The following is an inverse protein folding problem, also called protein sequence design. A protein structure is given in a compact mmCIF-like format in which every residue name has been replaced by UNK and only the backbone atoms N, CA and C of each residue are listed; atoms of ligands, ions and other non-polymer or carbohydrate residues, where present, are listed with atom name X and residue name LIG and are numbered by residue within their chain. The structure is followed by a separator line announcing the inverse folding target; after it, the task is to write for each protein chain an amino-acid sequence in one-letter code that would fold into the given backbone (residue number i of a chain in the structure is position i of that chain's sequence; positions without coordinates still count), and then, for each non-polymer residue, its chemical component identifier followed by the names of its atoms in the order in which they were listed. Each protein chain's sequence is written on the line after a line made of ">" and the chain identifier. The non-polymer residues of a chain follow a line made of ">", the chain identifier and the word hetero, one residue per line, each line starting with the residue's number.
data_IF_023547562965
#
_entry.id   IF_023547562965
#
_cell.length_a   1.000
_cell.length_b   1.000
_cell.length_c   1.000
_cell.angle_alpha   90.00
_cell.angle_beta   90.00
_cell.angle_gamma   90.00
#
_symmetry.space_group_name_H-M   'P 1'
#
loop_
_entity.id
_entity.type
_entity.pdbx_description
1 polymer ?
#
# COMPACT_ATOMS: atom_id res chain seq x y z
N UNK A 1 17.63 27.00 13.40
CA UNK A 1 16.35 26.88 13.52
C UNK A 1 15.44 24.96 12.73
N UNK A 2 14.93 24.40 13.68
CA UNK A 2 14.21 23.18 13.67
C UNK A 2 13.55 23.48 12.12
N UNK A 3 13.36 22.52 10.96
CA UNK A 3 12.92 22.95 10.23
C UNK A 3 10.91 22.43 10.17
N UNK A 4 9.92 23.62 10.60
CA UNK A 4 8.97 22.82 10.76
C UNK A 4 8.71 22.17 9.58
N UNK A 5 8.16 20.86 9.56
CA UNK A 5 6.97 20.13 8.19
C UNK A 5 5.93 21.70 8.05
N UNK A 6 5.57 21.84 6.93
CA UNK A 6 4.43 22.58 6.32
C UNK A 6 3.77 21.57 5.58
N UNK A 7 2.27 21.74 5.60
CA UNK A 7 1.52 20.97 5.71
C UNK A 7 0.62 21.96 4.53
N UNK A 8 -0.19 21.90 3.84
CA UNK A 8 -0.86 22.58 3.13
C UNK A 8 -1.50 21.77 2.37
N UNK A 9 -3.46 21.69 2.77
CA UNK A 9 -4.41 20.85 2.25
C UNK A 9 -4.97 21.60 1.59
N UNK A 10 -5.21 21.53 -0.08
CA UNK A 10 -6.23 21.98 -0.86
C UNK A 10 -7.26 21.15 -1.50
N UNK A 11 -8.86 21.69 -1.17
CA UNK A 11 -9.67 21.17 -2.16
C UNK A 11 -10.83 22.20 -2.62
N UNK A 12 -10.98 21.84 -3.41
CA UNK A 12 -11.98 22.95 -4.17
C UNK A 12 -13.13 23.33 -3.33
N UNK A 13 -13.65 22.29 -2.18
CA UNK A 13 -14.54 23.18 -1.13
C UNK A 13 -13.93 23.45 -0.26
N UNK A 14 -12.89 24.17 0.31
CA UNK A 14 -11.90 24.70 0.80
C UNK A 14 -11.18 25.93 0.57
N UNK A 15 -11.59 26.19 -0.83
CA UNK A 15 -11.22 27.50 -1.74
C UNK A 15 -11.57 29.04 -1.25
N UNK A 16 -10.54 29.63 -0.80
CA UNK A 16 -11.00 31.02 -0.14
C UNK A 16 -10.74 31.27 1.56
N UNK A 17 -11.28 29.81 1.98
CA UNK A 17 -11.55 29.53 3.41
C UNK A 17 -9.73 29.60 3.97
N UNK A 18 -9.31 30.20 5.26
CA UNK A 18 -8.77 30.40 5.92
C UNK A 18 -8.60 28.92 6.56
N UNK A 19 -7.80 27.67 6.17
CA UNK A 19 -7.28 26.44 6.96
C UNK A 19 -6.16 26.00 7.63
N UNK A 20 -6.46 25.76 8.90
CA UNK A 20 -5.04 25.50 9.11
C UNK A 20 -5.04 23.91 9.77
N UNK A 21 -3.90 23.15 9.47
CA UNK A 21 -3.88 21.85 9.52
C UNK A 21 -3.27 21.59 11.10
N UNK A 22 -3.39 21.27 12.05
CA UNK A 22 -3.22 20.89 13.34
C UNK A 22 -2.44 19.74 13.53
N UNK A 23 -2.97 18.21 13.07
CA UNK A 23 -2.45 16.88 13.16
C UNK A 23 -2.59 16.30 11.85
N UNK A 24 -1.64 15.33 11.46
CA UNK A 24 -1.71 14.67 10.53
C UNK A 24 -1.24 13.03 10.72
N UNK A 25 -1.98 12.43 10.74
CA UNK A 25 -1.56 10.93 10.79
C UNK A 25 -1.42 10.15 9.47
N UNK A 26 -1.04 10.23 8.51
CA UNK A 26 -0.98 9.56 6.93
C UNK A 26 -0.37 8.07 7.28
N UNK A 27 -0.79 7.07 7.04
CA UNK A 27 -0.50 5.86 6.68
C UNK A 27 -0.95 5.76 5.68
N UNK A 28 0.38 5.09 4.96
CA UNK A 28 0.32 4.03 3.67
C UNK A 28 1.13 3.00 3.12
N UNK A 29 0.73 2.07 2.23
CA UNK A 29 1.29 0.40 2.44
C UNK A 29 1.32 0.26 1.21
N UNK A 30 2.32 -1.01 1.18
CA UNK A 30 1.91 -1.57 -0.21
C UNK A 30 0.63 -2.87 0.23
N UNK A 31 0.17 -2.93 -1.00
CA UNK A 31 -1.27 -3.65 -1.16
C UNK A 31 -2.26 -3.27 -0.19
N UNK A 32 -2.57 -2.06 0.76
CA UNK A 32 -3.76 -1.27 1.21
C UNK A 32 -4.01 -0.36 0.47
N UNK A 33 -5.25 0.64 0.62
CA UNK A 33 -5.89 1.90 0.29
C UNK A 33 -4.52 2.79 2.00
N UNK A 34 -4.21 3.56 1.45
CA UNK A 34 -3.46 4.63 2.32
C UNK A 34 -4.78 5.12 3.30
N UNK A 35 -4.81 5.71 4.15
CA UNK A 35 -5.54 6.40 5.16
C UNK A 35 -5.06 7.82 6.18
N UNK A 36 -5.65 8.79 5.82
CA UNK A 36 -5.36 9.99 6.20
C UNK A 36 -5.95 10.29 7.79
N UNK A 37 -5.46 10.78 8.53
CA UNK A 37 -6.32 11.55 9.38
C UNK A 37 -6.03 12.59 9.90
N UNK A 38 -6.79 13.78 9.34
CA UNK A 38 -6.44 15.10 9.52
C UNK A 38 -7.41 16.02 10.53
N UNK A 39 -6.77 16.59 11.57
CA UNK A 39 -7.14 17.62 12.39
C UNK A 39 -7.34 18.96 12.12
N UNK A 40 -8.33 19.65 11.38
CA UNK A 40 -8.51 21.10 11.31
C UNK A 40 -8.72 21.51 11.34
N UNK A 41 -8.57 23.28 11.94
CA UNK A 41 -9.02 24.99 11.70
C UNK A 41 -9.42 25.42 10.99
N UNK A 42 -10.81 25.58 10.99
CA UNK A 42 -11.25 26.57 9.86
C UNK A 42 -11.54 28.19 10.35
N UNK A 43 -11.35 28.89 9.69
CA UNK A 43 -11.05 30.66 10.64
C UNK A 43 -12.51 31.40 10.61
N UNK A 44 -13.33 30.20 9.54
CA UNK A 44 -14.68 30.29 9.29
C UNK A 44 -15.57 29.70 10.61
N UNK A 45 -16.43 30.41 11.37
CA UNK A 45 -17.35 29.83 12.28
C UNK A 45 -18.62 29.22 11.59
N UNK A 46 -19.13 29.59 10.92
CA UNK A 46 -20.32 29.24 9.96
C UNK A 46 -20.01 28.53 9.04
N UNK A 47 -18.93 28.12 8.40
CA UNK A 47 -18.51 27.28 7.14
C UNK A 47 -19.22 25.95 7.34
N UNK A 48 -19.95 25.39 6.28
CA UNK A 48 -21.12 24.15 5.91
C UNK A 48 -19.59 22.83 5.66
N UNK A 49 -19.16 22.34 6.75
CA UNK A 49 -18.39 21.48 6.47
C UNK A 49 -18.28 20.18 5.95
N UNK A 50 -19.70 20.09 5.81
CA UNK A 50 -20.81 18.88 5.62
C UNK A 50 -20.47 18.96 4.16
N UNK A 51 -20.22 20.15 3.38
CA UNK A 51 -19.92 19.65 1.62
C UNK A 51 -19.00 19.39 1.24
N UNK A 52 -17.55 19.10 2.54
CA UNK A 52 -16.15 18.46 2.36
C UNK A 52 -16.73 17.02 1.83
N UNK A 53 -17.23 16.36 2.29
CA UNK A 53 -18.00 15.05 2.04
C UNK A 53 -17.71 14.29 0.88
N UNK A 54 -17.20 13.83 0.46
CA UNK A 54 -16.77 12.89 -1.18
C UNK A 54 -16.02 13.95 -1.74
N UNK A 55 -15.44 14.80 -1.64
CA UNK A 55 -14.38 16.08 -2.71
C UNK A 55 -12.76 15.49 -2.61
N UNK A 56 -12.69 15.69 -3.05
CA UNK A 56 -11.15 15.82 -3.89
C UNK A 56 -10.34 16.85 -3.11
N UNK A 57 -9.66 16.19 -1.55
CA UNK A 57 -8.63 16.70 -1.09
C UNK A 57 -6.92 16.05 -1.45
N UNK A 58 -5.87 17.29 -1.56
CA UNK A 58 -4.78 17.16 -1.74
C UNK A 58 -4.12 17.93 -0.57
N UNK A 59 -2.88 16.63 0.62
CA UNK A 59 -2.37 17.32 1.07
C UNK A 59 -0.67 17.05 0.78
N UNK A 60 -0.20 18.25 0.93
CA UNK A 60 1.38 18.03 0.66
C UNK A 60 2.04 18.63 2.07
N UNK A 61 2.83 17.43 2.28
CA UNK A 61 4.04 17.21 3.28
C UNK A 61 4.95 18.05 2.50
N UNK A 62 5.93 19.09 2.88
CA UNK A 62 6.88 20.25 2.16
C UNK A 62 7.80 19.63 3.49
N UNK A 63 9.11 18.95 3.08
CA UNK A 63 10.18 19.39 4.25
C UNK A 63 11.67 18.86 3.55
N UNK A 64 12.54 20.16 4.33
CA UNK A 64 13.91 19.86 3.47
C UNK A 64 14.17 19.81 2.06
N UNK A 65 12.98 20.40 1.62
CA UNK A 65 12.53 20.68 0.02
C UNK A 65 12.35 19.48 -0.68
N UNK A 66 11.93 18.51 -0.28
CA UNK A 66 10.77 17.58 -0.46
C UNK A 66 9.41 17.97 -0.56
N UNK A 67 8.85 17.85 -1.82
CA UNK A 67 7.73 17.93 -1.70
C UNK A 67 6.54 16.30 -1.61
N UNK A 68 5.81 15.90 -0.99
CA UNK A 68 4.97 14.78 -1.03
C UNK A 68 3.76 15.09 -1.14
N UNK A 69 3.53 15.29 -2.08
CA UNK A 69 1.76 15.72 -1.94
C UNK A 69 0.91 14.48 -2.24
N UNK A 70 0.03 14.14 -1.62
CA UNK A 70 -1.24 13.16 -1.27
C UNK A 70 -2.76 13.65 -1.62
N UNK A 71 -3.36 13.01 -2.89
CA UNK A 71 -4.45 13.22 -3.19
C UNK A 71 -5.35 12.06 -3.49
N UNK A 72 -6.36 12.62 -2.17
CA UNK A 72 -7.46 11.28 -2.52
C UNK A 72 -8.88 11.96 -2.17
N UNK A 73 -9.74 11.44 -1.69
CA UNK A 73 -11.37 11.55 -1.29
C UNK A 73 -11.24 12.09 0.22
N UNK A 74 -12.46 13.21 0.53
CA UNK A 74 -12.70 12.72 2.37
C UNK A 74 -13.74 12.18 2.25
N UNK A 75 -13.81 10.65 3.06
CA UNK A 75 -14.70 10.22 3.43
C UNK A 75 -15.27 10.07 4.68
N UNK A 76 -14.90 10.76 5.74
CA UNK A 76 -15.11 10.81 6.82
C UNK A 76 -15.15 12.55 7.18
N UNK A 77 -16.09 13.01 7.50
CA UNK A 77 -16.37 14.53 8.42
C UNK A 77 -16.89 14.33 9.49
N UNK A 78 -15.86 14.87 10.55
CA UNK A 78 -16.32 14.38 11.92
C UNK A 78 -16.43 16.07 12.39
N UNK A 79 -17.52 16.55 12.97
CA UNK A 79 -17.48 17.62 13.69
C UNK A 79 -17.15 17.47 15.28
N UNK A 80 -16.00 18.36 15.85
CA UNK A 80 -16.07 18.19 17.26
C UNK A 80 -17.00 19.14 18.00
N UNK A 81 -17.13 18.91 19.20
CA UNK A 81 -17.73 19.95 19.88
C UNK A 81 -16.82 21.59 20.31
N UNK A 82 -17.32 22.44 19.52
CA UNK A 82 -16.43 23.91 20.14
C UNK A 82 -15.87 23.44 21.50
N UNK A 83 -14.97 23.28 21.16
CA UNK A 83 -13.86 23.89 22.67
C UNK A 83 -14.39 25.13 23.28
N UNK A 84 -14.93 25.23 24.59
CA UNK A 84 -15.27 26.73 24.93
C UNK A 84 -13.46 27.60 25.41
N UNK A 85 -12.63 27.26 24.98
CA UNK A 85 -11.50 28.07 24.36
C UNK A 85 -11.12 27.87 23.27
N UNK A 86 -11.42 27.56 22.04
CA UNK A 86 -10.91 27.85 20.89
C UNK A 86 -11.88 28.92 20.26
N UNK A 87 -11.64 30.00 19.47
CA UNK A 87 -12.11 30.70 18.60
C UNK A 87 -12.94 30.27 17.19
N UNK A 88 -11.98 29.12 16.63
CA UNK A 88 -12.37 28.64 15.79
C UNK A 88 -12.79 27.30 15.48
N UNK A 89 -13.74 26.23 14.46
CA UNK A 89 -13.84 24.95 14.56
C UNK A 89 -13.37 24.17 14.23
N UNK A 90 -12.88 22.96 15.23
CA UNK A 90 -12.34 22.33 14.87
C UNK A 90 -12.94 20.90 14.19
N UNK A 91 -12.46 20.41 12.66
CA UNK A 91 -12.94 19.35 12.11
C UNK A 91 -12.23 18.26 12.34
N UNK A 92 -12.27 16.79 12.30
CA UNK A 92 -11.75 15.71 12.07
C UNK A 92 -12.15 15.46 10.32
N UNK A 93 -10.78 15.04 9.58
CA UNK A 93 -11.44 14.52 8.21
C UNK A 93 -10.42 13.33 8.09
N UNK A 94 -11.05 12.30 7.32
CA UNK A 94 -10.25 11.08 6.74
C UNK A 94 -10.22 11.05 5.68
N UNK A 95 -9.16 11.00 4.64
CA UNK A 95 -8.99 11.36 3.99
C UNK A 95 -8.26 9.92 3.15
N UNK A 96 -9.16 9.06 1.98
CA UNK A 96 -8.63 8.13 1.53
C UNK A 96 -8.59 7.70 -0.06
N UNK A 97 -8.14 6.91 -0.98
CA UNK A 97 -7.71 7.06 -2.16
C UNK A 97 -9.00 6.31 -3.19
N UNK A 98 -9.65 6.61 -3.93
CA UNK A 98 -10.54 6.14 -4.56
C UNK A 98 -10.87 4.70 -4.76
N UNK A 99 -10.19 4.05 -4.59
CA UNK A 99 -9.81 2.63 -4.57
C UNK A 99 -10.84 1.82 -3.00
N UNK A 100 -11.07 3.16 -2.11
CA UNK A 100 -11.52 2.97 -1.02
C UNK A 100 -13.23 2.89 -0.84
N UNK A 101 -13.48 3.79 -1.80
CA UNK A 101 -14.88 3.84 -2.22
C UNK A 101 -15.76 2.92 -2.88
N UNK A 102 -14.65 2.10 -3.82
CA UNK A 102 -14.95 0.46 -4.64
C UNK A 102 -15.72 -0.45 -3.07
N UNK A 103 -15.69 -0.41 -1.82
CA UNK A 103 -16.40 -1.33 -0.80
C UNK A 103 -17.81 -1.10 -0.94
N UNK A 104 -17.91 0.01 -1.21
CA UNK A 104 -19.26 0.82 -1.40
C UNK A 104 -20.55 0.12 -2.40
N UNK A 105 -19.89 -0.61 -3.60
CA UNK A 105 -20.64 -1.22 -4.94
C UNK A 105 -20.02 -2.50 -4.67
N UNK A 106 -21.40 -3.20 -4.90
CA UNK A 106 -21.58 -4.51 -4.74
C UNK A 106 -22.16 -4.73 -6.23
N UNK A 107 -21.34 -6.09 -6.58
CA UNK A 107 -21.73 -6.57 -8.08
C UNK A 107 -21.96 -7.86 -8.49
N UNK A 108 -22.30 -8.31 -9.95
CA UNK A 108 -22.16 -9.70 -10.24
C UNK A 108 -21.94 -9.33 -11.74
N UNK A 109 -20.88 -10.11 -12.03
CA UNK A 109 -19.91 -10.01 -13.33
C UNK A 109 -19.39 -11.11 -13.86
N UNK A 110 -19.64 -11.26 -14.95
CA UNK A 110 -18.75 -12.47 -15.84
C UNK A 110 -18.04 -12.11 -16.74
N UNK A 111 -17.00 -12.78 -16.68
CA UNK A 111 -15.30 -12.02 -17.74
C UNK A 111 -15.02 -13.39 -18.34
N UNK A 112 -14.93 -13.32 -19.45
CA UNK A 112 -14.46 -14.72 -20.08
C UNK A 112 -13.47 -14.32 -21.14
N UNK A 113 -12.95 -15.71 -21.30
CA UNK A 113 -11.31 -15.26 -22.43
C UNK A 113 -10.69 -13.95 -21.95
N UNK A 114 -10.47 -13.60 -20.88
CA UNK A 114 -9.39 -12.45 -20.20
C UNK A 114 -8.70 -12.91 -19.39
N UNK A 115 -7.43 -12.62 -19.22
CA UNK A 115 -6.55 -12.43 -18.21
C UNK A 115 -6.89 -11.52 -17.40
N UNK A 116 -5.61 -11.87 -15.99
CA UNK A 116 -6.42 -11.03 -14.59
C UNK A 116 -5.56 -9.40 -15.09
N UNK A 117 -4.63 -8.98 -15.95
CA UNK A 117 -4.42 -7.24 -15.82
C UNK A 117 -5.94 -7.31 -16.58
N UNK A 118 -5.92 -8.03 -18.09
CA UNK A 118 -6.83 -7.13 -18.63
C UNK A 118 -8.70 -7.48 -17.75
N UNK A 119 -8.71 -7.98 -16.99
CA UNK A 119 -10.15 -7.93 -16.04
C UNK A 119 -9.48 -6.73 -15.14
N UNK A 120 -8.54 -6.54 -14.37
CA UNK A 120 -8.31 -5.26 -13.77
C UNK A 120 -8.48 -3.84 -14.12
N UNK A 121 -7.94 -4.12 -15.63
CA UNK A 121 -8.09 -2.94 -16.46
C UNK A 121 -9.34 -2.35 -16.53
N UNK A 122 -10.40 -3.55 -16.87
CA UNK A 122 -11.52 -3.14 -17.11
C UNK A 122 -12.31 -2.36 -15.64
N UNK A 123 -12.11 -3.20 -14.60
CA UNK A 123 -12.78 -2.75 -13.49
C UNK A 123 -12.42 -1.81 -12.68
N UNK A 124 -11.22 -1.50 -12.74
CA UNK A 124 -10.41 -0.17 -12.38
C UNK A 124 -10.77 0.43 -13.37
N UNK A 125 -10.48 1.12 -14.32
CA UNK A 125 -10.56 1.82 -15.33
C UNK A 125 -11.77 2.44 -15.37
N UNK A 126 -13.10 1.44 -15.24
CA UNK A 126 -14.60 1.96 -15.14
C UNK A 126 -14.89 2.61 -13.69
N UNK A 127 -14.10 1.97 -12.95
CA UNK A 127 -14.36 2.23 -11.49
C UNK A 127 -13.84 3.71 -10.51
N UNK A 128 -12.49 3.66 -11.49
CA UNK A 128 -11.72 4.86 -10.43
C UNK A 128 -11.60 6.17 -11.90
N UNK A 129 -12.13 6.30 -12.96
CA UNK A 129 -12.72 6.96 -14.30
C UNK A 129 -13.65 7.97 -13.04
N UNK A 130 -14.77 7.95 -12.20
CA UNK A 130 -15.57 8.73 -12.02
C UNK A 130 -15.29 9.31 -10.67
N UNK A 131 -14.05 9.07 -10.56
CA UNK A 131 -13.48 9.85 -9.33
C UNK A 131 -12.37 10.68 -9.94
N UNK A 132 -12.01 10.46 -11.53
CA UNK A 132 -10.93 11.20 -12.27
C UNK A 132 -9.53 10.91 -11.84
N UNK A 133 -9.34 9.24 -11.42
CA UNK A 133 -8.40 8.55 -11.05
C UNK A 133 -8.21 7.66 -11.87
N UNK A 134 -6.40 7.33 -11.97
CA UNK A 134 -5.85 6.45 -13.14
C UNK A 134 -5.85 4.92 -12.46
N UNK A 135 -5.61 3.60 -13.33
CA UNK A 135 -5.10 2.62 -13.04
C UNK A 135 -3.77 2.31 -13.70
N UNK A 136 -2.76 2.04 -13.43
CA UNK A 136 -1.53 2.17 -14.24
C UNK A 136 -0.80 0.86 -13.86
N UNK A 137 -1.26 -0.45 -14.95
CA UNK A 137 -0.55 -2.01 -14.72
C UNK A 137 0.64 -1.92 -15.60
N UNK A 138 1.87 -2.28 -14.62
CA UNK A 138 3.30 -1.75 -14.91
C UNK A 138 3.51 -3.77 -14.61
N UNK A 139 2.77 -4.85 -15.33
CA UNK A 139 3.15 -5.94 -15.18
C UNK A 139 4.46 -6.92 -15.96
N UNK A 140 4.91 -7.68 -15.38
CA UNK A 140 6.21 -8.30 -16.51
C UNK A 140 6.10 -9.58 -17.22
N UNK A 141 5.23 -10.00 -15.93
CA UNK A 141 5.09 -11.77 -16.18
C UNK A 141 3.86 -11.96 -17.51
N UNK A 142 4.08 -13.38 -17.60
CA UNK A 142 2.75 -13.72 -18.88
C UNK A 142 1.36 -14.49 -17.99
N UNK A 143 0.38 -13.93 -18.03
CA UNK A 143 -1.10 -14.20 -17.58
C UNK A 143 -1.67 -15.13 -18.35
N UNK A 144 -2.12 -16.32 -17.86
CA UNK A 144 -2.86 -17.10 -18.83
C UNK A 144 -4.39 -16.58 -18.82
N UNK A 145 -5.03 -16.49 -20.06
CA UNK A 145 -6.20 -16.00 -20.16
C UNK A 145 -7.50 -17.22 -19.48
N UNK A 146 -8.54 -16.69 -18.66
CA UNK A 146 -9.13 -17.25 -17.78
C UNK A 146 -10.66 -17.32 -18.72
N UNK A 147 -10.57 -18.98 -18.80
CA UNK A 147 -11.80 -19.08 -19.39
C UNK A 147 -13.32 -18.43 -18.90
N UNK A 148 -13.19 -18.64 -17.88
CA UNK A 148 -14.08 -17.78 -17.06
C UNK A 148 -13.66 -17.59 -15.29
N UNK A 149 -14.35 -16.07 -15.11
CA UNK A 149 -13.77 -15.30 -13.73
C UNK A 149 -15.41 -14.46 -13.75
N UNK A 150 -15.47 -15.16 -12.44
CA UNK A 150 -17.11 -14.58 -11.67
C UNK A 150 -16.79 -13.55 -10.82
N UNK A 151 -17.21 -12.32 -10.86
CA UNK A 151 -17.21 -11.26 -9.46
C UNK A 151 -18.61 -12.03 -9.05
N UNK A 152 -19.16 -12.17 -8.03
CA UNK A 152 -20.09 -13.18 -7.79
C UNK A 152 -20.62 -12.21 -6.12
N UNK A 153 -21.78 -11.42 -6.06
CA UNK A 153 -22.20 -10.58 -4.68
C UNK A 153 -20.43 -9.94 -4.29
N UNK A 154 -19.75 -9.79 -4.76
CA UNK A 154 -18.64 -9.31 -4.13
C UNK A 154 -18.52 -7.85 -4.58
N UNK A 155 -17.91 -6.67 -3.86
CA UNK A 155 -17.31 -5.56 -4.34
C UNK A 155 -16.52 -5.29 -5.06
N UNK A 156 -16.81 -4.29 -5.68
CA UNK A 156 -15.34 -3.82 -6.90
C UNK A 156 -14.33 -4.19 -6.09
N UNK A 157 -14.11 -3.53 -4.94
CA UNK A 157 -12.70 -3.27 -3.92
C UNK A 157 -12.07 -4.96 -3.93
N UNK A 158 -13.50 -5.77 -2.89
CA UNK A 158 -12.92 -7.04 -3.02
C UNK A 158 -12.19 -7.91 -4.02
N UNK A 159 -13.06 -7.57 -5.06
CA UNK A 159 -12.94 -8.54 -6.76
C UNK A 159 -11.48 -8.53 -7.05
N UNK A 160 -11.06 -6.94 -7.12
CA UNK A 160 -9.83 -6.98 -7.80
C UNK A 160 -8.64 -7.18 -6.58
N UNK A 161 -8.54 -7.05 -5.13
CA UNK A 161 -7.61 -7.70 -4.19
C UNK A 161 -7.72 -8.89 -4.22
N UNK A 162 -9.08 -9.90 -4.46
CA UNK A 162 -8.58 -11.30 -4.69
C UNK A 162 -8.02 -11.52 -6.24
N UNK A 163 -8.29 -11.01 -7.15
CA UNK A 163 -7.53 -11.03 -8.68
C UNK A 163 -5.82 -10.62 -7.90
N UNK A 164 -5.57 -9.79 -7.73
CA UNK A 164 -4.57 -9.25 -7.20
C UNK A 164 -3.64 -10.37 -6.68
N UNK A 165 -3.77 -10.54 -5.42
CA UNK A 165 -4.16 -11.94 -4.60
C UNK A 165 -3.45 -13.09 -4.85
N UNK A 166 -4.46 -13.46 -6.18
CA UNK A 166 -4.20 -14.78 -6.51
C UNK A 166 -3.35 -15.08 -7.42
N UNK A 167 -2.65 -13.77 -8.14
CA UNK A 167 -1.41 -13.93 -9.23
C UNK A 167 -0.61 -13.03 -8.78
N UNK A 168 -0.35 -12.32 -6.79
CA UNK A 168 0.72 -11.94 -7.36
C UNK A 168 0.95 -10.45 -7.25
N UNK A 169 0.07 -10.20 -7.87
CA UNK A 169 0.10 -8.56 -8.21
C UNK A 169 0.12 -7.73 -6.71
N UNK A 170 1.14 -6.79 -6.81
CA UNK A 170 1.34 -5.86 -5.99
C UNK A 170 0.95 -4.24 -5.98
N UNK A 171 0.30 -3.62 -5.61
CA UNK A 171 0.14 -2.30 -5.83
C UNK A 171 0.53 -0.98 -4.70
N UNK A 172 0.61 -0.11 -5.21
CA UNK A 172 1.19 1.35 -4.57
C UNK A 172 0.02 2.33 -5.27
N UNK A 173 0.25 3.68 -4.13
CA UNK A 173 -0.06 4.74 -5.42
C UNK A 173 0.88 5.96 -5.46
N UNK A 174 1.04 6.29 -6.84
CA UNK A 174 2.22 7.77 -7.07
C UNK A 174 0.78 8.72 -7.04
N UNK A 175 1.59 9.20 -6.32
CA UNK A 175 1.09 11.16 -6.14
C UNK A 175 1.92 11.73 -6.78
N UNK A 176 3.13 12.13 -7.47
CA UNK A 176 3.68 12.69 -8.18
C UNK A 176 3.11 13.62 -9.39
N UNK A 177 1.68 13.24 -9.70
CA UNK A 177 1.20 14.36 -10.49
C UNK A 177 -0.02 15.05 -9.73
N UNK A 178 -1.07 15.16 -11.21
CA UNK A 178 -1.77 16.11 -10.34
C UNK A 178 -3.12 15.44 -10.04
N UNK A 179 -3.13 13.99 -10.32
CA UNK A 179 -4.15 12.63 -10.02
C UNK A 179 -3.57 11.62 -8.82
N UNK A 180 -3.87 11.20 -8.18
CA UNK A 180 -3.78 9.80 -7.86
C UNK A 180 -3.57 8.51 -9.07
N UNK A 181 -2.74 8.22 -8.92
CA UNK A 181 -2.38 7.19 -9.74
C UNK A 181 -1.74 5.73 -9.42
N UNK A 182 -3.25 4.52 -9.06
CA UNK A 182 -2.45 3.06 -8.76
C UNK A 182 -1.80 2.44 -9.10
N UNK A 183 -0.80 2.53 -9.20
CA UNK A 183 0.33 1.67 -10.01
C UNK A 183 0.36 0.00 -9.64
N UNK A 184 0.09 -1.29 -10.33
CA UNK A 184 0.60 -2.27 -10.16
C UNK A 184 1.56 -2.98 -10.51
N UNK A 185 2.05 -4.01 -10.16
CA UNK A 185 3.39 -4.10 -10.53
C UNK A 185 3.58 -5.89 -10.06
N UNK A 186 4.21 -6.29 -10.74
CA UNK A 186 4.63 -8.05 -10.23
C UNK A 186 5.97 -8.81 -10.14
N UNK A 187 7.03 -7.63 -9.68
CA UNK A 187 8.25 -7.71 -9.51
C UNK A 187 9.01 -6.38 -8.58
N UNK A 188 9.89 -6.77 -7.83
CA UNK A 188 10.26 -5.68 -7.25
C UNK A 188 11.54 -4.68 -7.99
N UNK A 189 11.41 -5.13 -9.22
CA UNK A 189 12.42 -4.20 -10.06
C UNK A 189 11.99 -2.99 -10.67
N UNK A 190 10.50 -2.95 -10.66
CA UNK A 190 9.69 -1.67 -10.54
C UNK A 190 9.85 -0.48 -9.07
N UNK A 191 10.37 -1.18 -8.06
CA UNK A 191 10.79 -0.27 -7.43
C UNK A 191 11.89 0.79 -7.12
N UNK A 192 11.90 2.12 -7.32
CA UNK A 192 12.62 3.08 -7.33
C UNK A 192 12.83 3.32 -5.91
N UNK A 193 14.64 4.62 -5.91
CA UNK A 193 14.98 4.66 -4.60
C UNK A 193 13.81 6.05 -4.17
N UNK A 194 13.40 5.95 -2.68
CA UNK A 194 13.06 7.07 -1.81
C UNK A 194 13.72 8.04 -2.31
N UNK A 195 12.72 9.15 -2.48
CA UNK A 195 13.45 10.72 -2.42
C UNK A 195 13.42 11.01 -1.19
N UNK A 196 15.20 10.65 -0.57
CA UNK A 196 15.76 11.13 0.44
C UNK A 196 17.01 12.21 0.19
N UNK A 197 17.33 12.42 1.38
CA UNK A 197 18.13 13.92 1.07
C UNK A 197 19.56 13.28 0.98
N UNK A 198 19.94 12.17 1.19
CA UNK A 198 20.96 11.05 0.57
C UNK A 198 20.62 10.19 0.20
N UNK A 199 21.37 9.17 -0.70
CA UNK A 199 21.34 8.02 -1.28
C UNK A 199 21.28 7.05 -0.06
N UNK A 200 21.68 7.71 1.14
CA UNK A 200 21.58 6.00 1.90
C UNK A 200 21.11 7.42 3.07
N UNK A 201 20.57 6.18 4.23
CA UNK A 201 19.52 6.86 5.48
C UNK A 201 20.84 6.26 6.32
N UNK A 202 21.09 7.21 7.18
CA UNK A 202 22.35 6.75 8.55
C UNK A 202 21.44 6.27 9.39
N UNK A 203 22.05 5.62 10.36
CA UNK A 203 21.62 4.48 11.65
C UNK A 203 22.09 5.71 12.75
N UNK A 204 21.07 6.99 13.34
CA UNK A 204 21.44 7.24 14.47
C UNK A 204 20.68 7.25 15.57
N UNK A 205 21.01 6.49 16.51
CA UNK A 205 20.08 6.32 17.59
C UNK A 205 20.24 7.40 18.66
N UNK A 206 21.35 8.20 18.69
CA UNK A 206 21.85 9.35 20.19
C UNK A 206 21.26 10.15 19.43
N UNK A 207 21.12 10.94 18.38
CA UNK A 207 21.63 12.34 17.48
C UNK A 207 20.09 12.70 17.66
N UNK A 208 19.36 13.47 18.31
CA UNK A 208 18.23 14.17 18.14
C UNK A 208 18.26 15.57 17.97
N UNK A 209 19.58 15.61 17.56
CA UNK A 209 20.36 17.37 17.37
C UNK A 209 20.09 17.74 15.74
N UNK A 210 20.89 16.61 15.38
CA UNK A 210 20.82 16.67 13.93
C UNK A 210 19.68 17.03 12.64
N UNK A 211 18.41 18.17 13.38
CA UNK A 211 17.33 18.10 13.08
C UNK A 211 17.12 18.09 11.30
N UNK A 212 17.88 18.13 10.64
CA UNK A 212 17.79 18.73 9.15
C UNK A 212 17.98 17.42 8.36
N UNK A 213 18.98 16.28 8.88
CA UNK A 213 19.21 15.27 8.15
C UNK A 213 18.23 14.35 7.95
N UNK A 214 17.65 13.48 6.79
CA UNK A 214 16.99 11.81 7.23
C UNK A 214 17.97 11.43 7.86
N UNK A 215 17.38 10.49 8.94
CA UNK A 215 18.33 9.56 9.92
C UNK A 215 16.88 8.43 10.70
N UNK A 216 17.52 7.46 10.59
CA UNK A 216 17.31 6.26 11.38
C UNK A 216 17.56 5.96 12.98
N UNK A 217 16.36 6.60 13.92
CA UNK A 217 16.72 6.32 14.88
C UNK A 217 16.52 4.98 15.62
N UNK A 218 15.77 3.90 15.36
CA UNK A 218 15.13 2.92 16.12
C UNK A 218 15.05 2.23 14.68
N UNK A 219 15.91 0.89 14.63
CA UNK A 219 15.70 -0.28 13.42
C UNK A 219 15.64 -1.60 14.58
N UNK A 220 14.78 -2.15 14.04
CA UNK A 220 14.49 -4.21 14.45
C UNK A 220 14.15 -4.94 13.65
N UNK A 221 15.07 -5.90 13.34
CA UNK A 221 14.81 -6.59 12.29
C UNK A 221 14.19 -8.08 13.13
N UNK A 222 13.54 -8.34 12.68
CA UNK A 222 12.09 -9.74 13.50
C UNK A 222 12.70 -10.75 12.43
N UNK A 223 13.31 -11.91 12.82
CA UNK A 223 13.20 -13.48 12.25
C UNK A 223 12.39 -14.20 12.39
N UNK A 224 11.55 -15.06 11.33
CA UNK A 224 10.52 -15.69 12.29
C UNK A 224 10.67 -16.89 11.17
N UNK A 225 10.38 -18.04 11.53
CA UNK A 225 9.83 -19.24 11.05
C UNK A 225 8.91 -19.27 10.08
N UNK A 226 8.92 -19.58 8.70
CA UNK A 226 7.86 -19.52 7.59
C UNK A 226 7.88 -20.96 6.96
N UNK A 227 6.86 -21.12 6.37
CA UNK A 227 6.52 -22.24 5.66
C UNK A 227 7.84 -22.41 4.39
N UNK A 228 8.51 -23.98 5.05
CA UNK A 228 9.56 -24.34 4.05
C UNK A 228 8.98 -25.35 2.70
N UNK A 229 8.11 -25.38 2.59
CA UNK A 229 7.42 -26.12 1.16
C UNK A 229 5.99 -26.06 0.98
N UNK A 230 5.89 -26.17 -0.15
CA UNK A 230 4.68 -25.65 -0.84
C UNK A 230 3.88 -26.47 -2.09
N UNK A 231 3.06 -27.05 -1.98
CA UNK A 231 2.29 -28.21 -2.81
C UNK A 231 1.52 -27.39 -3.10
N UNK A 232 0.97 -27.60 -4.45
CA UNK A 232 -0.53 -27.28 -5.18
C UNK A 232 -1.09 -28.46 -5.85
N UNK A 233 -2.28 -28.99 -5.55
CA UNK A 233 -2.64 -30.05 -6.28
C UNK A 233 -4.25 -29.75 -6.80
N UNK A 234 -4.41 -29.72 -8.11
CA UNK A 234 -6.15 -30.51 -8.36
C UNK A 234 -6.31 -31.11 -9.36
N UNK A 235 -8.12 -30.96 -9.67
CA UNK A 235 -8.69 -32.38 -10.33
C UNK A 235 -9.00 -32.01 -11.81
N UNK A 236 -8.63 -32.32 -13.36
CA UNK A 236 -9.21 -31.87 -14.39
C UNK A 236 -10.08 -33.09 -14.29
N UNK A 237 -11.30 -33.34 -14.44
CA UNK A 237 -11.87 -34.22 -15.14
C UNK A 237 -12.29 -35.02 -15.74
N UNK A 238 -11.73 -33.53 -16.95
CA UNK A 238 -11.51 -34.50 -18.61
C UNK A 238 -10.33 -35.43 -18.63
N UNK A 239 -9.35 -35.25 -17.50
CA UNK A 239 -7.90 -36.25 -17.04
C UNK A 239 -7.91 -37.03 -15.88
N UNK A 240 -9.21 -37.61 -15.53
CA UNK A 240 -9.29 -37.90 -14.21
C UNK A 240 -7.82 -38.82 -13.88
N UNK A 241 -7.37 -39.24 -14.58
CA UNK A 241 -5.94 -40.06 -14.11
C UNK A 241 -4.78 -39.40 -13.93
N UNK A 242 -4.86 -38.13 -14.17
CA UNK A 242 -3.45 -37.14 -14.19
C UNK A 242 -4.05 -36.06 -13.34
N UNK A 243 -3.80 -36.26 -11.86
CA UNK A 243 -4.10 -35.12 -11.40
C UNK A 243 -2.93 -33.78 -11.55
N UNK A 244 -3.19 -32.62 -11.65
CA UNK A 244 -2.29 -31.15 -11.65
C UNK A 244 -1.46 -31.44 -10.72
N UNK A 245 -0.79 -31.17 -10.39
CA UNK A 245 -0.06 -30.82 -9.18
C UNK A 245 1.22 -30.24 -9.64
N UNK A 246 1.99 -29.16 -8.98
CA UNK A 246 3.49 -28.77 -8.74
C UNK A 246 3.44 -28.52 -6.79
N UNK A 247 5.43 -28.43 -7.27
CA UNK A 247 5.38 -28.50 -5.87
C UNK A 247 7.05 -27.48 -5.55
N UNK A 248 7.11 -26.87 -4.30
CA UNK A 248 8.35 -26.25 -4.11
C UNK A 248 8.97 -26.69 -3.14
N UNK A 249 10.13 -27.68 -2.72
CA UNK A 249 10.74 -28.29 -1.83
C UNK A 249 11.25 -27.29 -0.72
N UNK A 250 11.98 -27.17 0.23
CA UNK A 250 12.70 -27.01 1.14
C UNK A 250 12.89 -27.10 2.70
N UNK A 251 13.07 -26.89 3.27
CA UNK A 251 14.23 -27.41 4.60
C UNK A 251 14.24 -25.77 5.55
N UNK A 252 14.30 -25.97 6.72
CA UNK A 252 14.93 -25.47 7.58
C UNK A 252 16.39 -25.64 7.98
N UNK A 253 17.28 -24.51 8.83
CA UNK A 253 18.64 -24.59 8.46
C UNK A 253 18.54 -26.18 9.73
N UNK A 254 17.92 -26.54 10.42
CA UNK A 254 18.18 -27.78 11.08
C UNK A 254 17.35 -29.52 10.02
N UNK A 255 16.71 -28.90 8.79
CA UNK A 255 16.20 -30.03 7.88
C UNK A 255 14.89 -30.70 8.44
N UNK A 256 14.38 -30.04 8.67
CA UNK A 256 12.86 -29.86 9.26
C UNK A 256 12.00 -28.91 8.17
N UNK A 257 11.09 -30.10 7.80
CA UNK A 257 10.13 -29.47 6.30
C UNK A 257 8.84 -28.98 7.11
N UNK A 258 8.49 -27.84 7.04
CA UNK A 258 6.63 -27.33 7.06
C UNK A 258 6.25 -27.15 5.91
N UNK A 259 5.54 -28.24 5.54
CA UNK A 259 4.72 -28.06 3.86
C UNK A 259 3.33 -27.17 4.23
N UNK A 260 3.34 -26.20 3.33
CA UNK A 260 2.09 -25.89 2.87
C UNK A 260 1.22 -26.94 1.49
N UNK A 261 0.00 -27.84 1.88
CA UNK A 261 -0.39 -28.75 0.83
C UNK A 261 -1.77 -27.64 0.64
N UNK A 262 -2.19 -27.53 -0.58
CA UNK A 262 -3.18 -26.68 -0.65
C UNK A 262 -3.93 -27.96 -1.99
N UNK A 263 -5.00 -28.42 -1.82
CA UNK A 263 -6.09 -28.67 -2.81
C UNK A 263 -7.15 -28.83 -2.45
N UNK A 264 -8.59 -28.53 -3.78
CA UNK A 264 -9.47 -28.69 -3.97
C UNK A 264 -10.57 -27.59 -3.48
N UNK A 265 -9.99 -26.24 -3.45
CA UNK A 265 -11.35 -25.28 -3.29
C UNK A 265 -11.93 -24.63 -4.05
N UNK A 266 -11.40 -25.27 -5.24
CA UNK A 266 -12.31 -24.02 -6.70
C UNK A 266 -11.96 -22.56 -6.47
N UNK A 267 -10.74 -22.60 -6.30
CA UNK A 267 -10.23 -21.35 -6.00
C UNK A 267 -8.83 -21.28 -6.43
N UNK A 268 -8.47 -21.68 -7.04
CA UNK A 268 -6.64 -22.15 -6.38
C UNK A 268 -6.10 -22.21 -7.67
N UNK A 269 -6.39 -23.26 -8.65
CA UNK A 269 -5.80 -23.47 -9.32
C UNK A 269 -6.92 -23.67 -10.52
N UNK A 270 -6.09 -22.92 -11.72
CA UNK A 270 -7.06 -22.40 -12.86
C UNK A 270 -6.97 -23.26 -13.94
N UNK A 271 -7.96 -24.39 -14.42
CA UNK A 271 -7.79 -24.80 -15.83
C UNK A 271 -8.39 -24.22 -17.14
N UNK A 272 -7.54 -24.48 -17.75
CA UNK A 272 -7.81 -23.06 -19.20
C UNK A 272 -7.53 -23.74 -20.21
N UNK A 273 -8.29 -23.13 -21.09
CA UNK A 273 -7.67 -23.03 -22.85
C UNK A 273 -8.66 -25.07 -23.21
N UNK A 274 -10.24 -24.98 -22.68
CA UNK A 274 -10.92 -26.07 -22.99
C UNK A 274 -10.85 -26.71 -24.94
N UNK A 275 -10.35 -27.87 -25.52
CA UNK A 275 -10.14 -28.20 -26.60
C UNK A 275 -11.41 -28.73 -26.92
N UNK A 276 -12.64 -28.29 -27.30
CA UNK A 276 -13.65 -28.75 -28.22
C UNK A 276 -13.38 -29.52 -28.60
N UNK A 277 -12.77 -30.34 -29.38
CA UNK A 277 -12.41 -31.21 -30.68
C UNK A 277 -12.04 -32.47 -29.19
N UNK A 278 -11.01 -31.99 -28.64
CA UNK A 278 -10.45 -33.34 -28.22
C UNK A 278 -11.02 -33.71 -27.01
N UNK A 279 -12.08 -32.60 -26.09
CA UNK A 279 -13.04 -32.74 -24.88
C UNK A 279 -12.06 -32.61 -24.16
N UNK A 280 -11.09 -31.61 -24.21
CA UNK A 280 -10.51 -31.70 -22.72
C UNK A 280 -9.36 -30.38 -22.50
N UNK A 281 -8.94 -30.21 -21.34
CA UNK A 281 -8.31 -28.81 -20.93
C UNK A 281 -7.05 -29.10 -21.14
N UNK A 282 -5.77 -28.05 -21.94
CA UNK A 282 -4.52 -28.01 -22.48
C UNK A 282 -3.75 -27.21 -21.15
N UNK A 283 -3.85 -26.61 -20.61
CA UNK A 283 -3.38 -25.63 -19.73
C UNK A 283 -3.85 -25.54 -18.34
N UNK A 284 -2.89 -25.24 -17.65
CA UNK A 284 -3.10 -24.87 -16.00
C UNK A 284 -2.21 -23.85 -16.01
N UNK A 285 -2.97 -23.29 -14.43
CA UNK A 285 -1.53 -22.05 -13.76
C UNK A 285 -0.70 -23.00 -12.33
N UNK A 286 -0.33 -24.03 -12.36
CA UNK A 286 -0.29 -24.62 -11.04
C UNK A 286 1.30 -24.06 -10.82
N UNK A 287 2.12 -24.06 -11.70
CA UNK A 287 3.41 -23.29 -11.71
C UNK A 287 3.12 -22.34 -10.88
N UNK A 288 2.80 -21.27 -11.63
CA UNK A 288 2.48 -19.94 -11.43
C UNK A 288 2.58 -20.34 -9.44
N UNK A 289 1.18 -20.38 -9.45
CA UNK A 289 0.39 -20.88 -7.86
C UNK A 289 1.35 -21.42 -7.46
N UNK A 290 1.97 -22.06 -7.28
CA UNK A 290 3.38 -22.72 -6.18
C UNK A 290 4.02 -21.29 -6.33
N UNK A 291 4.40 -20.86 -7.30
CA UNK A 291 6.21 -20.09 -7.40
C UNK A 291 5.41 -18.66 -6.40
N UNK A 292 4.27 -17.86 -6.47
CA UNK A 292 3.58 -17.12 -6.35
C UNK A 292 3.40 -17.22 -4.42
N UNK A 293 3.00 -18.55 -4.12
CA UNK A 293 2.57 -19.07 -2.80
C UNK A 293 4.40 -19.54 -2.05
N UNK A 294 5.09 -19.91 -2.72
CA UNK A 294 6.40 -20.09 -2.07
C UNK A 294 7.10 -18.26 -1.94
N UNK A 295 7.37 -17.35 -2.17
CA UNK A 295 7.56 -15.90 -2.85
C UNK A 295 6.71 -15.19 -1.36
N UNK A 296 5.43 -15.76 -1.40
CA UNK A 296 4.37 -14.89 0.05
C UNK A 296 4.66 -15.52 0.67
N UNK A 297 4.99 -17.06 1.08
CA UNK A 297 5.25 -17.67 2.42
C UNK A 297 6.71 -17.65 3.36
N UNK A 298 7.36 -16.99 1.84
CA UNK A 298 8.97 -16.28 2.58
C UNK A 298 9.00 -14.65 3.09
N UNK A 299 8.19 -14.19 2.42
CA UNK A 299 7.69 -12.51 2.31
C UNK A 299 8.43 -12.52 4.02
N UNK A 300 7.73 -12.82 4.94
CA UNK A 300 7.37 -13.05 6.31
C UNK A 300 9.24 -13.03 7.22
N UNK A 301 9.90 -13.75 6.78
CA UNK A 301 10.62 -14.72 7.39
C UNK A 301 11.95 -13.61 8.31
N UNK A 302 11.66 -12.40 7.34
CA UNK A 302 12.77 -11.06 7.38
C UNK A 302 11.93 -9.83 7.28
N UNK A 303 12.16 -9.46 8.46
CA UNK A 303 10.67 -7.99 8.36
C UNK A 303 11.50 -7.51 9.75
N UNK A 304 11.75 -5.73 9.10
CA UNK A 304 12.41 -5.05 10.26
C UNK A 304 11.56 -3.58 10.20
N UNK A 305 11.50 -3.15 11.41
CA UNK A 305 10.40 -1.84 12.14
C UNK A 305 11.46 -1.33 12.32
N UNK A 306 11.25 0.00 11.78
CA UNK A 306 12.03 1.67 12.14
C UNK A 306 11.12 2.60 12.69
N UNK A 307 12.00 3.23 12.56
CA UNK A 307 11.46 4.94 13.29
C UNK A 307 12.47 5.82 13.09
N UNK A 308 12.38 6.85 12.03
CA UNK A 308 13.33 7.69 11.48
C UNK A 308 12.05 9.27 11.78
N UNK A 309 13.02 9.98 10.51
CA UNK A 309 12.69 11.22 10.06
C UNK A 309 12.72 11.24 8.93
N UNK A 310 12.76 10.41 7.76
CA UNK A 310 13.11 10.26 6.45
C UNK A 310 11.42 10.58 5.96
N UNK A 311 11.51 12.28 5.59
CA UNK A 311 9.89 12.84 4.75
C UNK A 311 9.68 11.94 3.75
N UNK A 312 10.33 11.38 2.53
CA UNK A 312 10.18 10.89 0.73
C UNK A 312 10.23 9.73 1.54
N UNK A 313 9.79 9.01 2.35
CA UNK A 313 10.05 7.41 2.35
C UNK A 313 8.43 6.91 2.53
N UNK A 314 8.38 6.27 0.79
CA UNK A 314 6.85 5.99 0.40
C UNK A 314 6.87 4.32 -0.46
N UNK A 315 5.74 3.38 0.31
CA UNK A 315 5.94 1.83 0.00
C UNK A 315 6.26 1.49 -1.13
N UNK A 316 6.60 1.08 -1.83
CA UNK A 316 7.15 0.28 -2.86
C UNK A 316 8.38 1.43 -3.56
N UNK A 317 8.87 2.16 -2.72
CA UNK A 317 10.52 2.79 -2.89
C UNK A 317 11.49 1.62 -1.79
N UNK A 318 12.82 2.13 -2.75
CA UNK A 318 13.41 1.27 -1.47
C UNK A 318 14.88 2.51 -1.19
N UNK A 319 15.51 2.19 -0.25
CA UNK A 319 16.75 2.83 0.69
C UNK A 319 17.48 1.67 1.26
N UNK A 320 18.58 2.94 1.55
CA UNK A 320 20.05 1.96 1.77
C UNK A 320 20.21 2.69 3.48
N UNK A 321 20.26 1.18 4.08
CA UNK A 321 20.78 1.73 5.80
C UNK A 321 21.99 1.86 5.43
N UNK A 322 22.97 2.47 6.39
CA UNK A 322 24.05 2.61 6.85
C UNK A 322 24.39 3.12 8.11
N UNK A 323 25.42 2.35 8.72
CA UNK A 323 25.33 3.09 9.76
C UNK A 323 25.21 1.82 11.37
N UNK A 324 24.25 1.05 10.80
CA UNK A 324 24.06 0.23 12.09
C UNK A 324 25.22 -0.54 12.59
N UNK A 325 24.65 -0.66 14.16
CA UNK A 325 26.27 -1.24 14.52
C UNK A 325 26.12 -2.53 14.82
N UNK A 326 25.14 -3.47 13.89
CA UNK A 326 25.41 -4.82 13.72
C UNK A 326 25.71 -4.99 12.13
N UNK A 327 26.67 -5.19 11.33
CA UNK A 327 27.09 -5.26 10.50
C UNK A 327 25.76 -6.16 9.00
N UNK A 328 25.23 -7.21 9.75
CA UNK A 328 24.20 -7.74 9.09
C UNK A 328 23.23 -6.97 8.70
N UNK A 329 22.64 -6.08 9.07
CA UNK A 329 21.85 -4.84 9.24
C UNK A 329 22.01 -4.35 7.87
N UNK A 330 23.29 -3.74 7.77
CA UNK A 330 23.34 -2.61 6.61
C UNK A 330 23.16 -3.64 5.32
N UNK A 331 22.48 -2.77 4.83
CA UNK A 331 21.83 -3.42 3.16
C UNK A 331 20.98 -2.30 2.60
N UNK A 332 20.74 -2.62 1.40
CA UNK A 332 18.92 -2.22 0.80
C UNK A 332 17.93 -3.00 0.91
N UNK A 333 16.83 -2.21 1.62
CA UNK A 333 15.46 -2.40 2.12
C UNK A 333 14.64 -1.92 0.95
N UNK A 334 13.25 -2.54 1.00
CA UNK A 334 11.99 -2.08 0.67
C UNK A 334 10.86 -1.70 1.55
N UNK A 335 10.28 -0.57 1.49
CA UNK A 335 9.28 -0.28 2.22
C UNK A 335 8.56 -0.79 1.80
N UNK A 336 7.18 -1.02 2.69
CA UNK A 336 6.10 -1.83 3.51
C UNK A 336 4.89 -1.33 3.49
N UNK A 337 5.45 -0.10 4.64
CA UNK A 337 4.55 0.47 5.41
C UNK A 337 5.56 1.49 5.96
N UNK A 338 4.33 2.72 5.72
CA UNK A 338 4.89 4.06 6.62
C UNK A 338 3.87 4.53 7.01
N UNK A 339 4.39 4.80 8.42
CA UNK A 339 3.13 5.70 8.97
C UNK A 339 3.60 7.16 9.47
N UNK A 340 3.40 8.47 8.85
CA UNK A 340 3.95 9.42 9.06
C UNK A 340 3.20 10.31 10.62
N UNK A 341 3.73 10.88 11.11
CA UNK A 341 2.77 11.31 12.35
C UNK A 341 3.62 12.70 12.41
N UNK A 342 2.84 13.65 12.68
CA UNK A 342 3.14 15.19 12.60
C UNK A 342 2.16 15.64 13.79
N UNK A 343 2.45 16.88 14.70
CA UNK A 343 1.56 17.50 15.16
C UNK A 343 1.93 18.69 14.90
N UNK A 344 1.37 19.57 14.13
CA UNK A 344 1.60 21.20 13.96
C UNK A 344 1.73 21.55 15.23
N UNK A 345 2.80 22.12 15.55
CA UNK A 345 3.20 23.18 16.44
C UNK A 345 2.38 24.70 16.53
N UNK A 346 1.41 24.46 17.32
CA UNK A 346 0.71 26.23 17.23
C UNK A 346 1.46 27.00 17.09
N UNK A 347 1.76 27.64 15.17
CA UNK A 347 1.06 28.88 14.98
C UNK A 347 -0.21 29.20 15.41
N UNK A 348 -0.18 28.84 16.87
CA UNK A 348 -2.05 29.03 17.07
C UNK A 348 -2.26 30.97 16.26
N UNK A 349 -2.93 31.54 16.36
CA UNK A 349 -3.49 32.62 15.80
C UNK A 349 -3.15 33.71 17.20
N UNK A 350 -1.98 33.94 17.34
CA UNK A 350 -1.66 35.09 18.48
C UNK A 350 -1.04 33.96 19.62
N UNK A 351 -0.73 32.72 19.54
CA UNK A 351 0.02 32.14 20.58
C UNK A 351 1.83 31.64 20.17
N UNK A 352 2.18 33.06 20.63
CA UNK A 352 3.83 32.69 20.54
C UNK A 352 4.47 31.79 21.96
N UNK A 353 4.96 30.76 21.47
CA UNK A 353 5.38 29.75 22.49
C UNK A 353 5.07 27.94 22.55
N UNK A 354 4.59 27.44 21.55
CA UNK A 354 4.66 25.86 21.66
C UNK A 354 5.50 25.36 21.07
N UNK A 355 6.98 24.97 21.24
CA UNK A 355 7.42 23.73 20.36
C UNK A 355 6.60 22.31 20.01
N UNK A 356 5.77 22.47 18.70
CA UNK A 356 4.93 21.49 18.61
C UNK A 356 6.16 20.05 18.61
N UNK A 357 5.94 19.19 18.30
CA UNK A 357 6.41 17.82 18.13
C UNK A 357 7.46 17.79 16.54
N UNK A 358 7.95 17.58 16.41
CA UNK A 358 8.63 17.40 15.15
C UNK A 358 8.71 16.12 14.50
N UNK A 359 8.47 16.49 13.10
CA UNK A 359 7.78 15.15 12.29
C UNK A 359 8.91 13.39 12.34
N UNK A 360 7.71 12.60 12.28
CA UNK A 360 8.87 11.42 12.68
C UNK A 360 7.99 10.58 11.65
N UNK A 361 8.72 9.29 11.40
CA UNK A 361 7.81 8.53 10.47
C UNK A 361 7.99 6.94 11.14
N UNK A 362 7.33 6.30 11.42
CA UNK A 362 7.44 4.62 11.83
C UNK A 362 7.08 3.70 10.04
N UNK A 363 8.03 2.86 10.02
CA UNK A 363 8.00 2.22 8.50
C UNK A 363 8.54 0.66 9.06
N UNK A 364 7.84 -0.04 7.87
CA UNK A 364 7.61 -1.65 7.88
C UNK A 364 8.76 -1.65 6.33
N UNK A 365 9.73 -2.61 6.50
CA UNK A 365 10.61 -2.77 5.41
C UNK A 365 10.72 -4.41 5.61
N UNK A 366 11.30 -4.51 4.12
CA UNK A 366 11.81 -6.25 4.00
C UNK A 366 13.05 -5.88 3.51
N UNK A 367 14.30 -7.23 3.29
CA UNK A 367 15.08 -6.54 2.41
C UNK A 367 14.96 -7.11 1.13
N UNK A 368 15.83 -6.64 0.08
CA UNK A 368 15.37 -6.01 -1.22
C UNK A 368 15.85 -7.47 -2.16
N UNK A 369 16.39 -8.76 -1.65
CA UNK A 369 16.75 -9.74 -2.28
C UNK A 369 15.52 -10.69 -2.20
N UNK A 370 14.17 -10.45 -1.10
CA UNK A 370 13.23 -11.10 -0.98
C UNK A 370 11.97 -10.73 -2.28
N UNK A 371 11.36 -11.41 -3.04
CA UNK A 371 10.14 -11.08 -3.97
C UNK A 371 9.34 -10.74 -3.06
N UNK A 372 8.65 -9.61 -3.15
CA UNK A 372 7.52 -9.23 -2.48
C UNK A 372 6.18 -9.46 -2.99
N UNK A 373 5.54 -10.07 -2.11
CA UNK A 373 4.11 -11.03 -2.94
C UNK A 373 2.83 -10.41 -1.88
N UNK A 374 1.63 -9.69 -2.38
CA UNK A 374 0.50 -9.96 -1.30
C UNK A 374 0.20 -10.96 -0.62
N UNK A 375 -0.33 -10.42 0.72
CA UNK A 375 -0.80 -11.74 0.95
C UNK A 375 -2.46 -12.02 0.79
N UNK A 376 -2.38 -13.84 0.85
CA UNK A 376 -4.06 -14.12 0.45
C UNK A 376 -4.31 -13.87 1.54
N UNK A 377 -5.60 -13.17 1.70
CA UNK A 377 -6.98 -13.06 3.01
C UNK A 377 -7.93 -14.24 2.89
#
# INVERSE_FOLDING_TARGET
>A
MAEIVNYALASDALEGMDVMVRSVRFVEALDEPFHVDLNIAVGDPDADLMTLLGKNATLTLVRAGIEHPITGVIVTVTESDRAAASDHPSVDLVVEPALSLLRLRRNTRMFQNKTVPEILEIVLGEALSVYEREARIDVSDTYVAREYCLQYQESDYDFVHRLMQEEGISYHFDHSGEKEVMVLSDSNDAFQLAPTVSSSVPYEPHDMEARDADAIHVFQAVHRDTTTAVAVRDFDWTQAAMPISDQAEGEDARGRVRESYQHGLGRELRIVSYDQGARRYQEHDAARQKGVRREAAVRGAILAHGTGRAAGFEPGKRFTLSGHPSPGLDGEYILLRVEHLSMSASQALGREGGSGEPYHNRFLCMPVATVHRPARS
#
